data_IF_154031386158
#
_entry.id   IF_154031386158
#
_cell.length_a   1.000
_cell.length_b   1.000
_cell.length_c   1.000
_cell.angle_alpha   90.00
_cell.angle_beta   90.00
_cell.angle_gamma   90.00
#
_symmetry.space_group_name_H-M   'P 1'
#
loop_
_entity.id
_entity.type
_entity.pdbx_description
1 polymer ?
#
# COMPACT_ATOMS: atom_id res chain seq x y z
N UNK A 1 -1.69 14.65 6.35
CA UNK A 1 -0.34 14.78 7.18
C UNK A 1 0.12 13.94 5.53
N UNK A 2 1.72 14.49 5.49
CA UNK A 2 3.01 13.92 4.48
C UNK A 2 2.82 12.72 4.57
N UNK A 3 3.19 11.77 3.95
CA UNK A 3 3.49 10.52 4.21
C UNK A 3 4.39 10.09 3.33
N UNK A 4 5.49 9.30 3.44
CA UNK A 4 6.70 8.43 2.35
C UNK A 4 5.74 7.50 2.14
N UNK A 5 5.98 6.84 1.03
CA UNK A 5 5.34 5.51 0.05
C UNK A 5 5.68 5.40 -0.51
N UNK A 6 6.17 3.70 -1.31
CA UNK A 6 7.13 3.13 -1.61
C UNK A 6 5.74 1.80 -2.39
N UNK A 7 5.79 1.94 -3.82
CA UNK A 7 5.03 1.10 -4.45
C UNK A 7 5.21 -0.02 -5.32
N UNK A 8 5.44 -1.51 -4.93
CA UNK A 8 6.07 -2.06 -6.08
C UNK A 8 5.06 -2.74 -6.54
N UNK A 9 4.69 -2.71 -8.13
CA UNK A 9 3.82 -3.38 -8.77
C UNK A 9 4.70 -4.41 -9.22
N UNK A 10 4.22 -5.93 -9.44
CA UNK A 10 4.73 -7.34 -10.00
C UNK A 10 6.29 -7.49 -9.87
N UNK A 11 7.17 -6.44 -8.79
CA UNK A 11 8.19 -6.65 -8.72
C UNK A 11 8.92 -5.61 -8.50
N UNK A 12 8.69 -4.72 -9.30
CA UNK A 12 8.84 -3.13 -10.24
C UNK A 12 8.85 -2.09 -8.79
N UNK A 13 9.37 -1.28 -8.65
CA UNK A 13 9.33 -0.09 -7.97
C UNK A 13 8.48 0.61 -9.09
N UNK A 14 7.72 1.06 -8.53
CA UNK A 14 6.68 2.14 -9.44
C UNK A 14 6.80 3.56 -9.26
N UNK A 15 6.63 3.68 -7.80
CA UNK A 15 6.43 4.72 -7.07
C UNK A 15 7.07 4.84 -5.74
N UNK A 16 8.44 5.98 -5.22
CA UNK A 16 8.70 5.90 -4.10
C UNK A 16 9.06 7.78 -3.69
N UNK A 17 8.74 7.59 -2.58
CA UNK A 17 8.50 9.11 -2.60
C UNK A 17 7.66 9.53 -1.22
N UNK A 18 7.63 10.99 -1.20
CA UNK A 18 6.60 11.34 -0.34
C UNK A 18 5.40 11.69 -1.45
N UNK A 19 3.94 11.35 -0.76
CA UNK A 19 2.33 11.60 -1.42
C UNK A 19 2.24 12.64 -0.41
N UNK A 20 1.78 13.73 -0.98
CA UNK A 20 1.30 14.99 -0.49
C UNK A 20 -0.23 13.96 0.19
N UNK A 21 -0.80 15.02 0.96
CA UNK A 21 -1.97 15.27 1.58
C UNK A 21 -3.05 14.95 0.68
N UNK A 22 -4.51 14.40 0.74
CA UNK A 22 -5.39 14.66 -0.65
C UNK A 22 -5.13 13.83 -2.04
N UNK A 23 -3.77 13.47 -2.15
CA UNK A 23 -3.35 12.76 -3.22
C UNK A 23 -3.92 11.37 -3.24
N UNK A 24 -5.02 10.82 -4.24
CA UNK A 24 -5.00 10.13 -4.82
C UNK A 24 -4.43 9.51 -5.96
N UNK A 25 -3.94 7.83 -5.54
CA UNK A 25 -3.24 7.04 -7.07
C UNK A 25 -3.70 5.84 -6.84
N UNK A 26 -3.57 5.38 -8.20
CA UNK A 26 -4.30 3.88 -8.40
C UNK A 26 -3.04 3.27 -9.24
N UNK A 27 -2.83 1.79 -8.66
CA UNK A 27 -2.40 1.28 -9.44
C UNK A 27 -3.03 -0.22 -9.66
N UNK A 28 -1.67 -0.86 -10.79
CA UNK A 28 -2.73 -2.34 -11.25
C UNK A 28 -1.21 -3.06 -11.23
N UNK A 29 -1.70 -4.46 -10.75
CA UNK A 29 -0.57 -5.27 -10.64
C UNK A 29 -1.37 -6.59 -11.68
N UNK A 30 -0.48 -7.47 -11.91
CA UNK A 30 -0.70 -8.53 -12.49
C UNK A 30 -0.69 -10.06 -11.65
N UNK A 31 0.48 -10.11 -10.92
CA UNK A 31 0.96 -11.18 -9.78
C UNK A 31 0.76 -10.35 -8.22
N UNK A 32 1.16 -9.50 -7.88
CA UNK A 32 1.69 -8.50 -6.42
C UNK A 32 1.30 -7.25 -6.66
N UNK A 33 1.21 -6.40 -5.42
CA UNK A 33 1.24 -4.96 -5.01
C UNK A 33 1.55 -5.26 -4.28
N UNK A 34 2.83 -4.21 -3.52
CA UNK A 34 3.57 -3.92 -2.29
C UNK A 34 3.38 -2.70 -1.96
N UNK A 35 2.86 -2.05 -1.33
CA UNK A 35 2.72 -0.65 -0.43
C UNK A 35 3.16 -0.68 1.08
N UNK A 36 4.08 0.21 0.82
CA UNK A 36 4.94 0.68 2.19
C UNK A 36 4.60 1.96 2.27
N UNK A 37 4.66 2.24 3.42
CA UNK A 37 4.09 3.86 3.65
C UNK A 37 4.65 4.49 5.25
N UNK A 38 5.68 5.17 5.15
CA UNK A 38 6.35 5.90 6.49
C UNK A 38 5.15 7.05 6.99
N UNK A 39 5.24 7.24 7.87
CA UNK A 39 3.56 7.46 8.76
C UNK A 39 2.41 6.97 8.13
N UNK A 40 2.27 5.92 7.79
CA UNK A 40 1.34 4.47 7.83
C UNK A 40 -0.55 4.93 8.35
N UNK A 41 -0.35 5.82 9.45
CA UNK A 41 -1.73 6.55 9.61
C UNK A 41 -2.39 7.47 8.93
N UNK A 42 -1.21 8.01 8.16
CA UNK A 42 -1.67 9.31 6.54
C UNK A 42 -1.92 8.78 5.32
N UNK A 43 -1.83 7.25 5.29
CA UNK A 43 -2.52 6.18 4.29
C UNK A 43 -3.25 5.37 4.15
N UNK A 44 -4.32 5.92 3.49
CA UNK A 44 -5.02 4.78 3.04
C UNK A 44 -5.37 3.42 2.14
N UNK A 45 -5.60 2.65 2.18
CA UNK A 45 -5.66 1.64 1.43
C UNK A 45 -6.95 0.56 0.65
N UNK A 46 -6.95 0.80 -0.54
CA UNK A 46 -8.22 -0.18 -0.64
C UNK A 46 -7.88 -1.28 -2.11
N UNK A 47 -8.62 -2.47 -1.79
CA UNK A 47 -8.18 -3.77 -2.67
C UNK A 47 -8.97 -3.92 -3.22
N UNK A 48 -9.10 -4.03 -4.86
CA UNK A 48 -10.45 -4.91 -5.48
C UNK A 48 -12.04 -4.31 -5.29
N UNK A 49 -11.67 -3.30 -5.29
CA UNK A 49 -13.24 -2.21 -4.72
C UNK A 49 -13.51 -2.38 -3.48
N UNK A 50 -12.64 -2.97 -2.21
CA UNK A 50 -12.84 -2.96 -0.77
C UNK A 50 -13.07 -1.55 -0.37
N UNK A 51 -13.30 -1.35 0.82
CA UNK A 51 -13.37 0.10 1.53
C UNK A 51 -12.17 0.30 1.80
N UNK A 52 -11.49 1.67 1.55
CA UNK A 52 -9.82 2.07 1.61
C UNK A 52 -9.98 1.87 3.80
N UNK A 53 -9.00 1.84 3.89
CA UNK A 53 -8.34 1.59 5.40
C UNK A 53 -7.22 2.03 5.40
N UNK A 54 -7.23 3.25 6.66
CA UNK A 54 -5.60 3.27 7.28
C UNK A 54 -4.90 2.05 6.93
N UNK A 55 -3.38 2.25 6.64
CA UNK A 55 -2.47 1.27 6.38
C UNK A 55 -1.45 0.70 8.03
N UNK A 56 -1.89 1.68 8.73
CA UNK A 56 -0.88 1.43 9.67
C UNK A 56 -1.67 3.07 11.23
N UNK A 57 -0.71 2.66 12.23
CA UNK A 57 -0.95 4.04 13.32
C UNK A 57 -0.22 5.12 12.58
N UNK A 58 -0.83 6.31 12.88
CA UNK A 58 0.34 7.87 12.79
C UNK A 58 1.90 7.41 13.26
N UNK A 59 2.84 7.80 12.39
CA UNK A 59 4.32 7.72 12.46
C UNK A 59 4.81 6.03 12.51
N UNK A 60 3.68 4.94 11.85
CA UNK A 60 4.59 3.87 11.93
C UNK A 60 4.78 3.68 10.89
N UNK A 61 5.78 2.75 10.19
CA UNK A 61 6.25 2.36 8.94
C UNK A 61 5.42 0.65 8.88
N UNK A 62 4.49 0.24 7.93
CA UNK A 62 3.77 -0.73 7.50
C UNK A 62 4.21 -0.66 6.15
N UNK A 63 3.90 -1.92 5.88
CA UNK A 63 4.50 -2.55 4.55
C UNK A 63 2.68 -3.70 4.27
N UNK A 64 2.35 -3.34 3.49
CA UNK A 64 0.88 -4.51 2.97
C UNK A 64 1.49 -5.07 1.64
N UNK A 65 1.30 -6.38 1.66
CA UNK A 65 1.29 -6.79 0.05
C UNK A 65 0.04 -7.70 -0.37
N UNK A 66 -0.54 -6.91 -1.58
CA UNK A 66 -1.68 -7.19 -2.29
C UNK A 66 -1.47 -8.37 -3.26
N UNK A 67 -1.41 -9.87 -3.16
CA UNK A 67 -1.44 -10.66 -4.11
C UNK A 67 -2.99 -10.58 -5.53
N UNK A 68 -2.25 -11.12 -6.51
CA UNK A 68 -3.43 -11.04 -7.32
C UNK A 68 -4.39 -12.22 -7.53
N UNK A 69 -3.13 -13.02 -6.76
CA UNK A 69 -3.63 -14.83 -6.30
C UNK A 69 -4.40 -14.46 -5.48
N UNK A 70 -5.90 -15.47 -5.65
CA UNK A 70 -6.46 -15.29 -4.09
C UNK A 70 -5.88 -17.05 -2.91
N UNK A 71 -4.88 -17.61 -3.34
CA UNK A 71 -4.20 -18.54 -2.67
C UNK A 71 -3.31 -17.96 -2.05
N UNK A 72 -2.94 -17.46 -2.10
CA UNK A 72 -2.09 -16.40 -0.75
C UNK A 72 -2.43 -16.11 0.32
N UNK A 73 -2.83 -17.44 1.27
CA UNK A 73 -3.66 -16.83 2.72
C UNK A 73 -2.12 -16.21 2.97
N UNK A 74 -1.67 -15.03 3.81
CA UNK A 74 -1.39 -14.72 4.90
C UNK A 74 -1.70 -15.58 5.82
N UNK A 75 -0.21 -16.00 6.03
CA UNK A 75 0.49 -17.16 7.80
C UNK A 75 0.38 -15.88 8.49
N UNK A 76 -0.58 -15.63 9.29
CA UNK A 76 -0.12 -15.06 10.67
C UNK A 76 0.47 -14.86 11.47
N UNK A 77 1.94 -14.20 11.38
CA UNK A 77 2.78 -14.91 12.53
C UNK A 77 2.40 -13.00 13.52
#
# INVERSE_FOLDING_TARGET
AESWIRVVVDGKTEFEGVLPEGTQRTWVAKEKLSVRAGNAGGVEVAYNDQTAKQLGAPGEVQEVTFAANPNIRNPRY
#
